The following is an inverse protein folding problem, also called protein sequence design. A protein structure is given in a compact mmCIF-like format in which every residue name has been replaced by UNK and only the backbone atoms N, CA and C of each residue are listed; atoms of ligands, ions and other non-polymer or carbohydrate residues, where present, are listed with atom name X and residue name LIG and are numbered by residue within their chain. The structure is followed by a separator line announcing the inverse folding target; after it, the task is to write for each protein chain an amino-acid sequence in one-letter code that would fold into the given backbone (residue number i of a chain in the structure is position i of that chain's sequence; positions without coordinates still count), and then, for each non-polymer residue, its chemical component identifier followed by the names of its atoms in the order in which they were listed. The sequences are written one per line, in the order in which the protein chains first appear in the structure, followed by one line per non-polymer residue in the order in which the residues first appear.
data_IF_939792377820
#
_entry.id   IF_939792377820
#
_cell.length_a   1.000
_cell.length_b   1.000
_cell.length_c   1.000
_cell.angle_alpha   90.00
_cell.angle_beta   90.00
_cell.angle_gamma   90.00
#
_symmetry.space_group_name_H-M   'P 1'
#
loop_
_entity.id
_entity.type
_entity.pdbx_description
1 polymer ?
#
# COMPACT_ATOMS: atom_id res chain seq x y z
N UNK A 1 -15.37 2.36 8.18
CA UNK A 1 -15.08 2.24 6.54
C UNK A 1 -15.03 0.67 6.86
N UNK A 2 -15.19 -0.34 5.87
CA UNK A 2 -14.86 -1.47 5.73
C UNK A 2 -13.54 -1.96 5.20
N UNK A 3 -13.08 -3.16 5.90
CA UNK A 3 -11.48 -2.92 4.91
C UNK A 3 -11.16 -4.61 5.15
N UNK A 4 -10.87 -5.07 3.99
CA UNK A 4 -9.99 -6.55 3.68
C UNK A 4 -8.66 -6.19 3.87
N UNK A 5 -7.82 -7.73 4.49
CA UNK A 5 -6.76 -7.59 4.71
C UNK A 5 -6.41 -8.78 3.47
N UNK A 6 -5.18 -8.42 2.50
CA UNK A 6 -4.97 -9.62 1.73
C UNK A 6 -2.94 -9.99 1.98
N UNK A 7 -2.98 -11.22 2.30
CA UNK A 7 -1.27 -11.53 2.57
C UNK A 7 -1.44 -11.79 1.38
N UNK A 8 -0.23 -11.27 0.44
CA UNK A 8 -0.08 -11.43 -1.38
C UNK A 8 0.83 -12.80 -1.45
N UNK A 9 1.40 -13.29 -0.51
CA UNK A 9 2.37 -14.79 -1.45
C UNK A 9 0.95 -15.68 -1.00
N UNK A 10 0.23 -15.89 0.00
CA UNK A 10 -1.00 -16.81 0.91
C UNK A 10 -2.07 -16.22 -0.03
N UNK A 11 -2.58 -15.39 -0.92
CA UNK A 11 -3.89 -14.90 -1.59
C UNK A 11 -3.72 -15.15 -2.51
N UNK A 12 -5.14 -15.56 -3.14
CA UNK A 12 -5.46 -15.73 -4.97
C UNK A 12 -5.29 -14.13 -5.62
N UNK A 13 -4.85 -14.16 -6.55
CA UNK A 13 -5.01 -12.62 -7.22
C UNK A 13 -5.95 -12.82 -7.95
N UNK A 14 -6.62 -13.51 -8.55
CA UNK A 14 -8.36 -12.80 -8.92
C UNK A 14 -8.94 -12.40 -7.68
N UNK A 15 -8.82 -13.07 -6.72
CA UNK A 15 -9.62 -12.77 -5.69
C UNK A 15 -9.39 -10.75 -5.47
N UNK A 16 -8.19 -10.90 -5.24
CA UNK A 16 -7.59 -9.49 -5.10
C UNK A 16 -8.01 -8.74 -6.09
N UNK A 17 -7.87 -9.08 -7.28
CA UNK A 17 -8.52 -7.89 -8.66
C UNK A 17 -9.84 -7.80 -8.36
N UNK A 18 -10.39 -9.12 -8.36
CA UNK A 18 -12.15 -8.99 -8.27
C UNK A 18 -12.56 -8.07 -7.18
N UNK A 19 -11.69 -7.79 -5.60
CA UNK A 19 -12.00 -6.79 -4.55
C UNK A 19 -11.88 -5.63 -5.54
N UNK A 20 -10.87 -5.84 -5.81
CA UNK A 20 -10.10 -3.90 -6.13
C UNK A 20 -11.29 -3.25 -7.04
N UNK A 21 -11.94 -4.02 -7.83
CA UNK A 21 -12.96 -3.19 -8.13
C UNK A 21 -14.17 -2.56 -8.04
N UNK A 22 -14.83 -3.20 -6.81
CA UNK A 22 -15.45 -2.98 -5.83
C UNK A 22 -15.03 -1.75 -4.57
N UNK A 23 -13.48 -2.09 -4.43
CA UNK A 23 -13.07 -0.75 -3.52
C UNK A 23 -12.84 0.45 -3.74
N UNK A 24 -12.72 1.48 -3.07
CA UNK A 24 -12.04 2.97 -3.51
C UNK A 24 -11.02 2.93 -3.11
N UNK A 25 -10.31 2.77 -2.45
CA UNK A 25 -8.59 2.47 -1.71
C UNK A 25 -8.26 1.48 -1.17
N UNK A 26 -6.98 1.91 -1.76
CA UNK A 26 -5.88 0.53 -1.53
C UNK A 26 -4.15 0.97 -0.30
N UNK A 27 -4.10 0.12 0.15
CA UNK A 27 -3.01 0.29 0.79
C UNK A 27 -2.09 -0.66 0.79
N UNK A 28 -0.92 -0.08 0.01
CA UNK A 28 0.10 -1.45 -0.10
C UNK A 28 1.40 -1.29 0.60
N UNK A 29 1.80 -2.86 1.08
CA UNK A 29 2.64 -2.63 2.56
C UNK A 29 4.22 -3.71 2.17
N UNK A 30 5.21 -3.02 2.17
CA UNK A 30 6.21 -4.15 2.04
C UNK A 30 7.00 -3.78 2.77
N UNK A 31 8.19 -4.61 3.12
CA UNK A 31 9.18 -4.48 3.64
C UNK A 31 10.70 -4.12 2.39
N UNK A 32 11.45 -3.33 3.08
CA UNK A 32 12.76 -3.15 2.27
C UNK A 32 13.47 -4.39 2.30
N UNK A 33 13.72 -5.16 1.16
CA UNK A 33 14.88 -5.82 0.58
C UNK A 33 15.60 -5.36 -0.55
N UNK A 34 17.14 -5.69 -0.16
CA UNK A 34 17.79 -5.01 -0.95
C UNK A 34 17.73 -3.70 -2.52
N UNK A 35 17.02 -2.95 -1.30
CA UNK A 35 16.76 -1.16 -1.72
C UNK A 35 15.43 -1.45 -2.55
N UNK A 36 14.64 -2.11 -2.57
CA UNK A 36 13.38 -2.33 -3.37
C UNK A 36 12.17 -3.16 -2.33
N UNK A 37 11.21 -3.85 -2.74
CA UNK A 37 10.18 -4.14 -2.48
C UNK A 37 10.35 -5.95 -2.58
N UNK A 38 9.63 -6.60 -1.63
CA UNK A 38 9.63 -7.86 -1.46
C UNK A 38 9.19 -8.50 -3.16
N UNK A 39 9.81 -9.68 -3.28
CA UNK A 39 9.19 -10.27 -4.59
C UNK A 39 8.28 -10.80 -4.06
N UNK A 40 7.21 -11.25 -3.30
CA UNK A 40 5.74 -11.45 -3.12
C UNK A 40 4.69 -10.58 -3.44
N UNK A 41 5.68 -9.13 -3.29
CA UNK A 41 4.57 -7.86 -3.50
C UNK A 41 4.91 -7.20 -5.18
N UNK A 42 6.19 -7.58 -5.96
CA UNK A 42 6.06 -7.23 -6.89
C UNK A 42 5.35 -7.22 -8.13
N UNK A 43 4.62 -8.67 -8.11
CA UNK A 43 3.68 -9.35 -9.01
C UNK A 43 2.05 -8.59 -8.69
N UNK A 44 1.57 -7.98 -7.78
CA UNK A 44 1.06 -7.45 -7.53
C UNK A 44 1.13 -6.03 -8.06
N UNK A 45 2.05 -5.29 -8.05
CA UNK A 45 2.35 -4.10 -8.46
C UNK A 45 2.52 -3.92 -9.77
N UNK A 46 3.11 -4.95 -10.44
CA UNK A 46 3.28 -4.57 -12.11
C UNK A 46 2.12 -4.76 -12.82
N UNK A 47 1.13 -5.75 -11.96
CA UNK A 47 -0.22 -6.22 -12.34
C UNK A 47 -0.80 -4.66 -12.40
N UNK A 48 -0.97 -3.89 -11.41
CA UNK A 48 -1.57 -2.21 -11.53
C UNK A 48 -1.30 -1.45 -12.36
N UNK A 49 0.85 -1.49 -12.69
CA UNK A 49 0.86 -0.61 -13.16
C UNK A 49 0.43 -1.16 -15.14
N UNK A 50 -0.49 -2.69 -15.17
CA UNK A 50 -1.00 -3.35 -16.31
C UNK A 50 -2.39 -3.12 -16.47
N UNK A 51 -2.89 -3.09 -15.37
CA UNK A 51 -4.31 -2.77 -15.65
C UNK A 51 -5.08 -1.11 -15.51
N UNK A 52 -4.17 -0.19 -14.93
CA UNK A 52 -4.68 1.21 -15.14
C UNK A 52 -5.54 1.16 -14.29
N UNK A 53 -5.94 1.13 -12.88
CA UNK A 53 -7.07 0.66 -12.31
C UNK A 53 -7.84 2.53 -12.05
N UNK A 54 -8.47 2.99 -12.39
CA UNK A 54 -9.57 4.21 -12.49
C UNK A 54 -9.77 4.23 -11.02
N UNK A 55 -10.08 5.69 -11.01
CA UNK A 55 -10.85 6.35 -9.48
C UNK A 55 -10.38 5.65 -8.71
N UNK A 56 -9.24 4.86 -7.91
CA UNK A 56 -8.18 4.44 -7.09
C UNK A 56 -7.94 5.51 -6.30
N UNK A 57 -7.70 5.37 -4.96
CA UNK A 57 -7.04 6.07 -4.35
C UNK A 57 -6.05 5.58 -3.60
N UNK A 58 -5.02 5.79 -2.98
CA UNK A 58 -3.73 4.78 -2.60
C UNK A 58 -2.91 5.66 -1.57
N UNK A 59 -2.16 4.87 -0.64
CA UNK A 59 -0.99 4.80 -0.22
C UNK A 59 -0.05 4.12 -0.12
N UNK A 60 1.06 4.35 0.50
CA UNK A 60 1.86 2.78 0.95
C UNK A 60 2.24 2.64 2.24
N UNK A 61 2.70 1.89 2.87
CA UNK A 61 3.66 1.42 4.21
C UNK A 61 4.90 0.62 4.17
N UNK A 62 5.75 0.78 5.05
CA UNK A 62 6.11 -0.22 5.01
C UNK A 62 7.39 -0.63 6.42
N UNK A 63 8.35 -1.25 6.52
CA UNK A 63 9.45 -1.52 7.54
C UNK A 63 11.01 -1.63 6.40
N UNK A 64 12.30 -1.10 7.22
CA UNK A 64 13.45 -1.60 6.55
C UNK A 64 14.32 -1.11 7.90
N UNK A 65 15.53 -2.04 7.45
CA UNK A 65 17.10 -2.22 8.53
C UNK A 65 17.62 -0.77 8.45
N UNK A 66 17.86 -0.25 7.68
CA UNK A 66 19.11 0.76 7.17
C UNK A 66 18.47 1.86 6.29
N UNK A 67 18.60 1.03 4.65
CA UNK A 67 18.31 2.37 3.53
C UNK A 67 17.50 2.30 3.32
N UNK A 68 16.22 1.73 3.33
CA UNK A 68 14.88 2.06 2.86
C UNK A 68 14.44 1.66 1.69
N UNK A 69 13.38 2.29 0.51
CA UNK A 69 13.33 2.13 -0.66
C UNK A 69 12.49 1.26 -1.24
N UNK A 70 12.10 0.44 -0.25
CA UNK A 70 10.59 -0.15 -0.44
C UNK A 70 9.14 0.79 -0.78
N UNK A 71 9.23 1.77 0.08
CA UNK A 71 7.61 2.52 -0.20
C UNK A 71 8.09 3.41 -1.27
N UNK A 72 9.02 3.96 -1.13
CA UNK A 72 8.78 4.90 -2.20
C UNK A 72 8.84 4.10 -3.60
N UNK A 73 9.73 3.01 -3.97
CA UNK A 73 9.19 2.15 -5.21
C UNK A 73 7.62 1.58 -5.04
N UNK A 74 6.99 1.60 -3.98
CA UNK A 74 5.71 1.19 -4.12
C UNK A 74 4.77 2.65 -4.44
N UNK A 75 5.31 3.62 -3.88
CA UNK A 75 4.49 5.28 -4.42
C UNK A 75 4.67 5.51 -5.75
N UNK A 76 6.16 5.15 -6.21
CA UNK A 76 6.18 5.21 -8.11
C UNK A 76 5.34 4.27 -8.47
N UNK A 77 5.46 2.87 -8.55
CA UNK A 77 4.75 1.93 -9.26
C UNK A 77 2.94 2.04 -9.40
N UNK A 78 2.67 2.63 -8.25
CA UNK A 78 0.64 3.32 -7.90
C UNK A 78 0.67 4.43 -8.51
N UNK A 79 1.50 5.15 -8.83
CA UNK A 79 1.48 6.79 -9.52
C UNK A 79 1.87 6.05 -11.35
N UNK A 80 2.65 5.24 -12.02
CA UNK A 80 3.27 4.72 -13.06
C UNK A 80 1.51 3.76 -13.07
N UNK A 81 1.10 3.35 -12.53
CA UNK A 81 -0.35 2.67 -12.82
C UNK A 81 -1.70 3.99 -13.11
N UNK A 82 -1.25 5.29 -12.64
CA UNK A 82 -2.45 6.00 -12.40
C UNK A 82 -3.00 6.23 -11.37
N UNK A 83 -2.73 5.42 -10.58
CA UNK A 83 -3.38 5.53 -9.14
C UNK A 83 -2.72 6.96 -8.46
N UNK A 84 -3.88 7.75 -7.75
CA UNK A 84 -4.04 8.81 -7.04
C UNK A 84 -3.34 9.01 -5.64
N UNK A 85 -2.26 9.22 -5.21
CA UNK A 85 -1.54 9.48 -3.67
C UNK A 85 -2.19 10.03 -3.43
N UNK A 86 -3.31 9.58 -2.05
CA UNK A 86 -4.07 11.25 -0.98
C UNK A 86 -2.76 10.95 0.19
N UNK A 87 -1.80 10.21 0.72
CA UNK A 87 -1.39 10.29 1.41
C UNK A 87 0.19 9.65 1.01
N UNK A 88 1.40 10.36 1.78
CA UNK A 88 2.73 10.30 1.97
C UNK A 88 3.06 8.99 2.50
N UNK A 89 3.83 8.08 2.29
CA UNK A 89 4.26 6.75 2.43
C UNK A 89 4.65 6.64 4.01
N UNK A 90 4.64 6.17 5.03
CA UNK A 90 4.69 6.15 5.99
C UNK A 90 5.64 4.20 6.69
N UNK A 91 7.11 4.58 7.30
CA UNK A 91 7.95 3.62 7.18
C UNK A 91 8.61 3.50 8.69
N UNK A 92 8.88 2.39 9.04
CA UNK A 92 9.43 2.01 10.08
C UNK A 92 10.84 1.42 10.07
N UNK A 93 11.96 1.74 11.11
CA UNK A 93 13.23 1.04 11.08
C UNK A 93 12.59 -0.18 12.31
N UNK A 94 13.46 -1.26 11.71
CA UNK A 94 13.17 -2.42 12.48
C UNK A 94 11.68 -2.81 12.35
N UNK A 95 11.35 -3.43 13.90
CA UNK A 95 10.29 -3.53 14.82
C UNK A 95 9.60 -2.34 15.32
N UNK A 96 8.64 -1.91 14.78
CA UNK A 96 7.27 -0.69 15.78
C UNK A 96 7.38 -0.86 17.02
N UNK A 97 7.81 0.23 17.91
CA UNK A 97 7.54 -0.05 19.17
C UNK A 97 6.58 1.07 19.43
N UNK A 98 5.23 1.21 20.43
CA UNK A 98 4.04 1.49 20.73
C UNK A 98 3.33 2.59 20.56
N UNK A 99 4.72 3.60 20.21
CA UNK A 99 4.68 4.90 19.68
C UNK A 99 3.98 4.70 18.14
N UNK A 100 5.26 4.52 17.21
CA UNK A 100 5.48 3.76 15.99
C UNK A 100 3.85 2.62 15.85
N UNK A 101 3.01 2.18 15.96
CA UNK A 101 1.93 1.52 16.78
C UNK A 101 0.78 2.46 16.71
N UNK A 102 0.73 3.38 17.69
CA UNK A 102 0.25 4.06 17.61
C UNK A 102 -0.29 5.48 16.58
N UNK A 103 1.05 5.38 15.86
CA UNK A 103 0.94 6.28 14.48
C UNK A 103 0.71 5.87 13.43
N UNK A 104 0.84 4.27 13.04
CA UNK A 104 0.45 3.57 12.11
C UNK A 104 -1.28 3.39 12.28
N UNK A 105 -2.24 3.37 13.37
CA UNK A 105 -3.32 3.44 13.78
C UNK A 105 -3.41 4.63 13.19
N UNK A 106 -3.11 5.94 13.87
CA UNK A 106 -3.75 7.45 13.67
C UNK A 106 -3.47 7.30 12.00
N UNK A 107 -2.44 6.97 11.33
CA UNK A 107 -2.77 7.09 9.85
C UNK A 107 -3.40 6.37 8.82
N UNK A 108 -3.76 5.00 9.37
CA UNK A 108 -5.05 4.83 8.83
C UNK A 108 -6.46 5.10 8.94
N UNK A 109 -6.67 5.90 10.66
CA UNK A 109 -7.67 6.57 10.30
C UNK A 109 -7.30 8.50 9.48
N UNK A 110 -6.27 8.61 9.34
CA UNK A 110 -6.23 9.65 8.38
C UNK A 110 -6.47 9.43 6.98
N UNK A 111 -6.58 8.21 6.34
CA UNK A 111 -6.41 7.62 5.05
C UNK A 111 -7.80 7.20 4.79
N UNK A 112 -8.19 6.92 6.37
CA UNK A 112 -10.15 6.32 5.88
C UNK A 112 -10.81 7.53 6.06
N UNK A 113 -10.88 9.16 6.65
CA UNK A 113 -11.05 10.24 6.71
C UNK A 113 -11.24 10.55 5.17
N UNK A 114 -10.01 11.26 4.83
CA UNK A 114 -9.34 11.24 3.14
C UNK A 114 -10.42 10.64 2.13
N UNK A 115 -10.23 8.99 2.40
CA UNK A 115 -11.38 8.37 1.17
C UNK A 115 -12.74 8.41 1.30
N UNK A 116 -13.15 9.33 2.60
CA UNK A 116 -14.72 9.80 2.55
C UNK A 116 -15.17 11.04 2.17
N UNK A 117 -13.63 11.49 2.30
CA UNK A 117 -13.81 13.40 1.72
C UNK A 117 -13.78 13.20 0.53
N UNK A 118 -13.33 12.28 -0.69
CA UNK A 118 -13.39 12.35 -1.88
C UNK A 118 -14.94 11.87 -2.52
N UNK A 119 -15.94 11.45 -1.88
CA UNK A 119 -17.01 11.34 -1.86
C UNK A 119 -18.12 12.78 -2.31
#
# INVERSE_FOLDING_TARGET
IEAKLYRLPFSDTGDIIGELLETKAILVGSATINNGILPSVAPFLREMEGLRPKNKLAAAFGSYGWGGGATSTIEKLLKNAGIELIMPAISFMWVPNKTELKKSYEYGKEFAKKVKVTE
#
